data_IF_227920412048
#
_entry.id   IF_227920412048
#
_cell.length_a   1.000
_cell.length_b   1.000
_cell.length_c   1.000
_cell.angle_alpha   90.00
_cell.angle_beta   90.00
_cell.angle_gamma   90.00
#
_symmetry.space_group_name_H-M   'P 1'
#
loop_
_entity.id
_entity.type
_entity.pdbx_description
1 polymer ?
#
# COMPACT_ATOMS: atom_id res chain seq x y z
N UNK A 1 -19.56 -2.92 -8.28
CA UNK A 1 -19.38 -4.08 -8.14
C UNK A 1 -19.17 -5.01 -9.14
N UNK A 2 -20.46 -5.65 -10.19
CA UNK A 2 -20.15 -6.30 -11.32
C UNK A 2 -18.73 -6.41 -12.40
N UNK A 3 -18.23 -4.87 -12.19
CA UNK A 3 -17.06 -4.74 -13.39
C UNK A 3 -16.12 -5.64 -12.62
N UNK A 4 -15.90 -5.54 -11.68
CA UNK A 4 -14.91 -6.27 -10.50
C UNK A 4 -14.74 -7.53 -10.73
N UNK A 5 -16.20 -8.45 -10.27
CA UNK A 5 -16.53 -9.37 -10.40
C UNK A 5 -16.24 -10.53 -11.75
N UNK A 6 -16.42 -9.42 -12.77
CA UNK A 6 -16.28 -10.15 -14.17
C UNK A 6 -14.55 -10.04 -14.05
N UNK A 7 -14.21 -9.11 -13.86
CA UNK A 7 -12.57 -8.91 -14.05
C UNK A 7 -11.75 -10.31 -12.90
N UNK A 8 -12.22 -10.94 -11.84
CA UNK A 8 -11.85 -11.68 -11.46
C UNK A 8 -12.09 -12.79 -11.78
N UNK A 9 -13.26 -13.10 -12.78
CA UNK A 9 -14.10 -14.71 -13.25
C UNK A 9 -12.88 -14.26 -14.41
N UNK A 10 -12.56 -13.70 -15.28
CA UNK A 10 -11.51 -13.35 -16.44
C UNK A 10 -10.32 -14.01 -15.83
N UNK A 11 -9.78 -13.79 -14.52
CA UNK A 11 -8.41 -14.32 -14.31
C UNK A 11 -8.42 -15.38 -13.56
N UNK A 12 -9.86 -16.48 -13.55
CA UNK A 12 -9.32 -17.65 -13.06
C UNK A 12 -10.50 -18.02 -11.74
N UNK A 13 -10.97 -16.61 -11.38
CA UNK A 13 -11.99 -16.90 -10.25
C UNK A 13 -13.07 -18.05 -10.68
N UNK A 14 -13.47 -18.82 -10.31
CA UNK A 14 -14.59 -19.91 -10.32
C UNK A 14 -15.58 -18.75 -9.06
N UNK A 15 -16.43 -19.05 -9.58
CA UNK A 15 -18.27 -18.39 -9.00
C UNK A 15 -18.36 -19.67 -7.84
N UNK A 16 -18.86 -19.14 -6.97
CA UNK A 16 -19.42 -20.21 -5.87
C UNK A 16 -20.45 -21.09 -6.41
N UNK A 17 -21.14 -20.90 -7.32
CA UNK A 17 -21.96 -22.03 -7.70
C UNK A 17 -21.39 -22.92 -8.30
N UNK A 18 -19.97 -22.83 -8.72
CA UNK A 18 -19.56 -24.13 -9.31
C UNK A 18 -18.48 -24.51 -8.48
N UNK A 19 -17.93 -24.09 -7.82
CA UNK A 19 -17.33 -24.55 -6.75
C UNK A 19 -17.63 -26.07 -5.61
N UNK A 20 -16.89 -27.16 -5.89
CA UNK A 20 -16.91 -28.12 -5.12
C UNK A 20 -15.76 -28.42 -4.43
N UNK A 21 -15.82 -28.21 -3.10
CA UNK A 21 -15.15 -28.38 -1.49
C UNK A 21 -14.06 -29.36 -2.05
N UNK A 22 -14.83 -30.68 -2.58
CA UNK A 22 -13.16 -32.02 -2.13
C UNK A 22 -12.22 -31.87 -3.67
N UNK A 23 -12.81 -30.82 -4.31
CA UNK A 23 -11.67 -30.66 -5.06
C UNK A 23 -11.06 -30.34 -4.73
N UNK A 24 -11.13 -28.49 -4.43
CA UNK A 24 -10.05 -27.81 -4.06
C UNK A 24 -10.30 -27.17 -2.63
N UNK A 25 -9.47 -28.09 -1.42
CA UNK A 25 -9.90 -27.54 -0.14
C UNK A 25 -9.20 -26.52 0.30
N UNK A 26 -8.19 -25.99 -0.16
CA UNK A 26 -7.60 -24.77 0.12
C UNK A 26 -7.41 -24.11 -0.59
N UNK A 27 -8.36 -23.44 -1.48
CA UNK A 27 -8.67 -22.59 -2.28
C UNK A 27 -9.17 -21.36 -1.40
N UNK A 28 -8.75 -20.29 -1.97
CA UNK A 28 -9.11 -18.80 -1.15
C UNK A 28 -10.51 -18.41 -1.62
N UNK A 29 -11.40 -17.93 -0.45
CA UNK A 29 -12.64 -17.83 -0.79
C UNK A 29 -12.75 -15.89 -1.09
N UNK A 30 -13.56 -15.42 -1.99
CA UNK A 30 -13.40 -14.04 -2.47
C UNK A 30 -14.48 -13.57 -1.97
N UNK A 31 -14.74 -12.10 -1.26
CA UNK A 31 -16.02 -11.57 -0.82
C UNK A 31 -16.01 -10.11 -1.46
N UNK A 32 -17.06 -10.09 -1.68
CA UNK A 32 -17.11 -8.50 -1.98
C UNK A 32 -18.40 -8.07 -1.25
N UNK A 33 -17.96 -6.80 -0.88
CA UNK A 33 -18.98 -6.34 0.26
C UNK A 33 -19.76 -7.15 1.30
N UNK A 34 -19.08 -8.52 1.89
CA UNK A 34 -19.47 -9.34 2.80
C UNK A 34 -20.20 -10.57 1.99
N UNK A 35 -20.05 -10.36 0.82
CA UNK A 35 -20.99 -12.01 0.03
C UNK A 35 -19.60 -12.38 -0.41
N UNK A 36 -20.07 -13.84 0.01
CA UNK A 36 -19.03 -14.99 -1.21
C UNK A 36 -18.95 -15.08 -2.55
N UNK A 37 -18.83 -14.54 -3.49
CA UNK A 37 -19.06 -14.52 -4.69
C UNK A 37 -18.04 -15.68 -5.63
N UNK A 38 -16.73 -16.19 -5.02
CA UNK A 38 -16.15 -17.30 -5.35
C UNK A 38 -14.82 -17.97 -4.89
N UNK A 39 -14.31 -18.55 -5.40
CA UNK A 39 -13.25 -18.80 -5.00
C UNK A 39 -11.65 -18.63 -5.72
N UNK A 40 -11.00 -18.68 -5.46
CA UNK A 40 -9.72 -18.75 -6.61
C UNK A 40 -8.25 -19.47 -5.98
N UNK A 41 -7.49 -20.52 -6.88
CA UNK A 41 -6.75 -21.52 -6.35
C UNK A 41 -4.89 -20.91 -6.10
N UNK A 42 -5.28 -20.11 -7.19
CA UNK A 42 -3.71 -18.98 -7.06
C UNK A 42 -4.11 -17.35 -6.10
N UNK A 43 -4.50 -17.06 -5.35
CA UNK A 43 -4.86 -15.86 -4.62
C UNK A 43 -3.48 -14.61 -4.71
N UNK A 44 -2.27 -15.54 -4.45
CA UNK A 44 -1.25 -14.42 -4.40
C UNK A 44 -1.26 -13.51 -5.70
N UNK A 45 -1.27 -13.83 -7.18
CA UNK A 45 -1.87 -13.88 -8.49
C UNK A 45 -2.91 -13.25 -8.37
N UNK A 46 -4.22 -13.23 -8.16
CA UNK A 46 -4.98 -12.93 -8.41
C UNK A 46 -4.92 -11.18 -7.49
N UNK A 47 -4.46 -11.22 -6.24
CA UNK A 47 -4.55 -10.19 -5.61
C UNK A 47 -3.79 -9.37 -6.10
N UNK A 48 -2.37 -9.37 -6.42
CA UNK A 48 -1.28 -8.59 -7.33
C UNK A 48 -2.18 -7.59 -8.54
N UNK A 49 -3.20 -8.56 -9.15
CA UNK A 49 -3.38 -8.24 -10.55
C UNK A 49 -4.57 -6.90 -10.09
N UNK A 50 -5.41 -7.42 -8.91
CA UNK A 50 -6.57 -6.67 -8.63
C UNK A 50 -5.98 -4.99 -8.10
N UNK A 51 -4.69 -5.38 -7.05
CA UNK A 51 -3.67 -3.68 -6.66
C UNK A 51 -3.31 -3.41 -7.19
N UNK A 52 -3.15 -3.65 -8.51
CA UNK A 52 -2.38 -3.34 -9.56
C UNK A 52 -3.40 -2.54 -10.65
N UNK A 53 -4.50 -2.89 -10.75
CA UNK A 53 -5.86 -2.13 -11.27
C UNK A 53 -5.80 -1.17 -10.13
N UNK A 54 -6.09 -1.52 -9.12
CA UNK A 54 -6.04 -0.10 -8.12
C UNK A 54 -4.77 1.09 -8.54
N UNK A 55 -3.64 0.57 -8.54
CA UNK A 55 -2.79 2.12 -8.73
C UNK A 55 -2.73 2.05 -9.84
N UNK A 56 -3.51 1.69 -11.06
CA UNK A 56 -3.86 2.30 -12.51
C UNK A 56 -4.82 3.20 -12.77
N UNK A 57 -5.23 3.39 -11.09
CA UNK A 57 -6.87 3.91 -11.20
C UNK A 57 -8.04 3.45 -11.81
N UNK A 58 -8.00 2.21 -12.20
CA UNK A 58 -8.93 1.56 -13.36
C UNK A 58 -10.33 0.80 -12.03
N UNK A 59 -9.73 1.22 -10.72
CA UNK A 59 -10.46 0.47 -9.62
C UNK A 59 -10.10 1.67 -8.52
N UNK A 60 -11.40 2.23 -7.92
CA UNK A 60 -11.52 3.66 -7.46
C UNK A 60 -10.44 3.40 -6.45
N UNK A 61 -9.47 4.58 -5.83
CA UNK A 61 -8.42 4.67 -4.35
C UNK A 61 -9.21 4.14 -2.98
N UNK A 62 -10.79 4.05 -3.33
CA UNK A 62 -11.17 3.91 -2.06
C UNK A 62 -11.85 2.41 -1.54
N UNK A 63 -11.13 1.60 -3.05
CA UNK A 63 -12.01 0.21 -2.47
C UNK A 63 -10.87 -0.36 -1.49
N UNK A 64 -10.97 -0.86 -0.80
CA UNK A 64 -9.78 -2.06 0.22
C UNK A 64 -10.37 -3.22 -0.25
N UNK A 65 -9.05 -3.89 0.00
CA UNK A 65 -8.76 -5.45 -0.44
C UNK A 65 -7.59 -5.87 -0.10
N UNK A 66 -8.46 -6.94 1.14
CA UNK A 66 -7.82 -7.08 1.88
C UNK A 66 -7.51 -9.03 1.72
N UNK A 67 -5.98 -8.97 2.14
CA UNK A 67 -6.28 -10.60 1.72
C UNK A 67 -5.66 -11.13 3.58
N UNK A 68 -6.68 -12.12 4.11
CA UNK A 68 -6.30 -13.01 4.99
C UNK A 68 -5.53 -14.43 4.80
N UNK A 69 -4.18 -14.23 5.05
CA UNK A 69 -4.22 -15.92 4.41
C UNK A 69 -4.12 -16.89 5.78
N UNK A 70 -4.48 -16.69 6.58
CA UNK A 70 -4.77 -17.27 7.80
C UNK A 70 -6.14 -18.05 7.60
N UNK A 71 -7.07 -17.32 7.29
CA UNK A 71 -8.41 -17.87 6.85
C UNK A 71 -8.54 -18.49 5.65
N UNK A 72 -7.54 -17.93 4.58
CA UNK A 72 -7.66 -17.96 3.40
C UNK A 72 -8.99 -17.24 2.56
N UNK A 73 -9.16 -16.21 2.96
CA UNK A 73 -10.13 -15.36 2.37
C UNK A 73 -9.40 -13.82 1.86
N UNK A 74 -10.32 -13.40 0.57
CA UNK A 74 -9.77 -12.09 -0.14
C UNK A 74 -11.14 -11.70 0.03
N UNK A 75 -11.20 -10.54 0.92
CA UNK A 75 -12.04 -9.31 1.10
C UNK A 75 -11.96 -8.39 0.24
N UNK A 76 -13.13 -7.74 -0.46
CA UNK A 76 -13.29 -6.47 -1.00
C UNK A 76 -14.23 -5.67 -0.45
N UNK A 77 -14.06 -4.68 -0.13
CA UNK A 77 -15.07 -3.11 -0.02
C UNK A 77 -14.82 -1.88 -0.42
N UNK A 78 -16.36 -1.91 -1.17
CA UNK A 78 -16.34 -0.66 -1.94
C UNK A 78 -17.28 0.03 -1.20
N UNK A 79 -17.79 -0.11 -0.08
CA UNK A 79 -19.18 0.69 0.76
C UNK A 79 -18.70 1.85 1.06
N UNK A 80 -19.30 2.81 1.87
CA UNK A 80 -19.06 4.08 2.18
C UNK A 80 -19.29 3.95 3.63
N UNK A 81 -18.28 4.88 3.87
CA UNK A 81 -18.33 5.33 5.72
C UNK A 81 -17.15 5.08 6.27
N UNK A 82 -16.36 4.16 5.62
CA UNK A 82 -14.66 3.41 6.14
C UNK A 82 -14.26 4.90 6.14
N UNK A 83 -12.98 4.81 7.02
CA UNK A 83 -12.05 5.70 7.59
C UNK A 83 -11.02 5.68 6.87
N UNK A 84 -10.81 6.01 5.81
CA UNK A 84 -9.00 5.97 5.08
C UNK A 84 -8.35 6.96 5.73
N UNK A 85 -6.76 6.68 6.04
CA UNK A 85 -5.85 7.88 5.98
C UNK A 85 -4.67 7.42 4.87
N UNK A 86 -3.59 8.44 4.15
CA UNK A 86 -3.20 8.02 3.09
C UNK A 86 -1.56 8.39 3.69
N UNK A 87 -1.06 7.20 3.64
CA UNK A 87 0.36 6.83 3.30
C UNK A 87 1.04 6.62 2.61
N UNK A 88 2.78 6.68 2.40
CA UNK A 88 3.74 6.43 1.49
C UNK A 88 3.84 4.97 0.95
N UNK A 89 3.46 4.81 -0.25
CA UNK A 89 3.96 3.43 -0.58
C UNK A 89 5.56 3.24 -0.88
N UNK A 90 5.96 1.69 -0.29
CA UNK A 90 7.01 1.17 -0.52
C UNK A 90 6.88 0.32 -1.64
N UNK A 91 7.83 0.08 -2.20
CA UNK A 91 8.24 -0.72 -3.69
C UNK A 91 8.57 -2.51 -3.00
N UNK A 92 7.57 -3.23 -3.29
CA UNK A 92 7.90 -4.53 -2.57
C UNK A 92 8.77 -5.16 -3.63
N UNK A 93 8.96 -5.37 -4.88
CA UNK A 93 9.70 -5.85 -5.81
C UNK A 93 10.04 -4.76 -6.80
N UNK A 94 11.18 -5.18 -7.27
CA UNK A 94 12.33 -4.13 -8.25
C UNK A 94 11.40 -3.77 -9.46
N UNK A 95 11.31 -2.33 -9.25
CA UNK A 95 10.54 -1.58 -10.94
C UNK A 95 11.71 -1.37 -12.14
N UNK A 96 11.57 -2.09 -13.01
CA UNK A 96 12.57 -1.93 -13.99
C UNK A 96 12.35 -0.58 -14.79
N UNK A 97 10.77 0.02 -15.09
CA UNK A 97 10.51 1.11 -15.54
C UNK A 97 10.88 2.09 -14.84
N UNK A 98 10.94 2.30 -13.58
CA UNK A 98 10.92 3.34 -12.80
C UNK A 98 12.46 3.25 -11.90
N UNK A 99 13.24 2.30 -12.16
CA UNK A 99 14.46 2.13 -11.68
C UNK A 99 14.46 1.91 -9.88
N UNK A 100 13.28 2.44 -9.26
CA UNK A 100 12.76 1.87 -7.66
C UNK A 100 13.59 1.01 -7.29
N UNK A 101 14.33 0.43 -6.59
CA UNK A 101 14.23 -1.09 -6.15
C UNK A 101 13.63 -1.20 -4.96
N UNK A 102 13.44 -2.54 -4.32
CA UNK A 102 12.57 -2.93 -3.99
C UNK A 102 12.93 -2.39 -2.38
N UNK A 103 11.96 -2.38 -1.48
CA UNK A 103 12.11 -1.09 -0.12
C UNK A 103 12.55 -0.07 -0.18
N UNK A 104 12.50 0.59 -1.18
CA UNK A 104 12.37 2.15 -1.18
C UNK A 104 11.12 2.67 -1.79
N UNK A 105 10.70 4.42 -1.26
CA UNK A 105 9.41 4.68 -1.49
C UNK A 105 9.38 5.09 -3.15
N UNK A 106 8.25 4.63 -3.04
CA UNK A 106 7.57 5.16 -4.41
C UNK A 106 7.89 6.52 -4.54
N UNK A 107 7.61 7.09 -4.06
CA UNK A 107 8.39 8.80 -3.93
C UNK A 107 9.40 8.74 -4.32
N UNK A 108 9.53 9.40 -5.19
CA UNK A 108 11.16 9.92 -5.99
C UNK A 108 11.51 11.27 -5.96
N UNK A 109 12.27 11.80 -5.86
CA UNK A 109 12.79 13.06 -6.01
C UNK A 109 12.20 14.24 -7.31
N UNK A 110 12.23 13.00 -8.04
CA UNK A 110 11.48 13.79 -9.78
C UNK A 110 10.00 14.25 -9.52
N UNK A 111 9.00 13.52 -8.60
CA UNK A 111 7.69 13.52 -8.07
C UNK A 111 7.63 14.80 -7.27
N UNK A 112 8.65 14.74 -6.51
CA UNK A 112 8.40 16.15 -5.55
C UNK A 112 9.23 17.54 -6.27
N UNK A 113 10.38 17.32 -6.94
CA UNK A 113 10.75 18.79 -7.68
C UNK A 113 9.69 18.88 -8.69
N UNK A 114 7.95 17.95 -9.64
CA UNK A 114 7.41 18.43 -10.22
C UNK A 114 6.63 19.11 -9.62
N UNK A 115 6.10 18.67 -8.45
CA UNK A 115 5.07 19.75 -7.39
C UNK A 115 5.69 20.74 -6.83
N UNK A 116 7.16 20.88 -6.53
CA UNK A 116 7.76 22.07 -6.17
C UNK A 116 7.37 22.97 -7.88
N UNK A 117 7.40 22.63 -8.63
CA UNK A 117 7.65 23.40 -10.00
C UNK A 117 6.47 23.86 -10.13
N UNK A 118 5.18 23.72 -9.92
CA UNK A 118 3.70 23.46 -10.11
C UNK A 118 3.25 24.32 -8.69
N UNK A 119 4.05 24.46 -7.68
CA UNK A 119 3.58 25.29 -6.74
C UNK A 119 4.27 26.70 -7.14
N UNK A 120 4.97 26.76 -7.81
CA UNK A 120 6.13 28.17 -8.42
C UNK A 120 5.14 28.67 -9.22
N UNK A 121 4.78 27.83 -10.13
CA UNK A 121 4.11 28.43 -11.49
C UNK A 121 3.00 27.63 -12.14
N UNK A 122 1.98 27.73 -11.45
CA UNK A 122 0.52 26.97 -11.18
C UNK A 122 0.03 27.19 -12.89
N UNK A 123 -0.51 25.54 -13.44
CA UNK A 123 -1.07 25.63 -14.41
C UNK A 123 -2.61 26.68 -14.42
N UNK A 124 -2.29 27.32 -15.83
CA UNK A 124 -3.88 27.78 -15.83
C UNK A 124 -5.02 27.39 -15.73
N UNK A 125 -5.27 26.15 -16.51
CA UNK A 125 -5.96 24.77 -16.29
C UNK A 125 -5.79 23.85 -14.78
N UNK A 126 -6.98 24.20 -14.01
CA UNK A 126 -6.78 23.25 -12.41
C UNK A 126 -7.02 21.69 -12.85
N UNK A 127 -7.39 21.69 -14.16
CA UNK A 127 -7.35 20.06 -14.30
C UNK A 127 -5.78 19.10 -14.50
N UNK A 128 -5.24 20.49 -15.45
CA UNK A 128 -3.90 20.08 -15.76
C UNK A 128 -2.64 19.83 -14.53
N UNK A 129 -3.04 20.17 -13.38
CA UNK A 129 -2.21 20.33 -12.38
C UNK A 129 -2.22 18.67 -11.44
N UNK A 130 -1.04 18.35 -11.41
CA UNK A 130 -0.42 16.88 -11.04
C UNK A 130 -1.02 16.92 -9.18
N UNK A 131 -0.59 17.78 -8.74
CA UNK A 131 -0.87 17.91 -7.25
C UNK A 131 -0.86 16.73 -6.48
N UNK A 132 -2.15 16.14 -5.59
CA UNK A 132 -2.30 15.19 -4.81
C UNK A 132 -2.96 14.61 -5.75
N UNK A 133 -3.44 14.38 -6.49
CA UNK A 133 -4.38 13.39 -7.68
C UNK A 133 -3.31 12.48 -8.32
N UNK A 134 -1.95 13.71 -8.48
CA UNK A 134 -0.86 13.04 -9.42
C UNK A 134 -0.42 11.94 -8.53
N UNK A 135 -0.38 12.19 -7.24
CA UNK A 135 0.53 11.49 -6.73
C UNK A 135 -0.51 10.07 -6.39
N UNK A 136 -1.37 9.69 -5.98
CA UNK A 136 -2.26 8.97 -6.36
C UNK A 136 -2.20 8.26 -7.53
N UNK A 137 -2.22 8.65 -8.42
CA UNK A 137 -2.35 8.03 -9.80
C UNK A 137 -0.84 7.57 -10.05
N UNK A 138 0.42 8.55 -9.47
CA UNK A 138 1.48 7.45 -9.41
C UNK A 138 1.68 6.47 -8.44
N UNK A 139 0.65 5.97 -7.65
CA UNK A 139 0.96 5.23 -6.80
C UNK A 139 1.89 5.45 -5.81
N UNK A 140 2.26 7.00 -5.58
CA UNK A 140 3.65 7.32 -4.68
C UNK A 140 2.80 7.45 -3.46
N UNK A 141 1.53 7.41 -3.34
CA UNK A 141 0.82 7.10 -2.13
C UNK A 141 -0.61 6.45 -1.90
N UNK A 142 -1.05 5.64 -1.52
CA UNK A 142 -2.01 4.60 -1.28
C UNK A 142 -2.82 5.28 0.37
N UNK A 143 -4.24 5.20 0.19
CA UNK A 143 -5.35 5.16 1.34
C UNK A 143 -5.38 4.05 1.69
N UNK A 144 -5.59 3.93 3.10
CA UNK A 144 -5.33 2.24 3.60
C UNK A 144 -6.51 2.65 4.81
N UNK A 145 -7.18 1.37 4.51
CA UNK A 145 -8.72 1.98 5.54
C UNK A 145 -8.11 0.84 7.09
N UNK A 146 -8.85 0.83 7.91
CA UNK A 146 -8.60 0.22 9.07
C UNK A 146 -8.14 -1.31 9.13
N UNK A 147 -9.48 -2.40 8.15
CA UNK A 147 -8.53 -3.50 8.07
C UNK A 147 -7.81 -3.99 6.62
N UNK A 148 -7.45 -3.01 6.14
CA UNK A 148 -6.09 -3.45 5.05
C UNK A 148 -4.82 -2.85 6.17
N UNK A 149 -5.02 -1.99 7.08
CA UNK A 149 -3.89 -1.51 8.22
C UNK A 149 -3.68 -2.48 9.09
N UNK A 150 -4.07 -3.53 9.40
CA UNK A 150 -3.82 -4.82 9.97
C UNK A 150 -3.04 -5.42 9.20
N UNK A 151 -3.29 -5.37 7.88
CA UNK A 151 -2.24 -6.59 6.76
C UNK A 151 -0.80 -5.89 6.41
N UNK A 152 -0.97 -4.40 6.82
CA UNK A 152 0.10 -3.81 6.46
C UNK A 152 1.37 -3.77 7.18
N UNK A 153 2.59 -3.40 6.87
CA UNK A 153 3.64 -3.16 7.94
C UNK A 153 4.03 -1.93 7.25
N UNK A 154 4.44 -0.95 8.44
CA UNK A 154 4.09 0.61 8.26
C UNK A 154 5.62 0.79 8.95
N UNK A 155 6.45 1.81 8.56
CA UNK A 155 7.46 2.40 9.08
C UNK A 155 7.43 3.61 9.63
N UNK A 156 7.77 4.40 10.46
CA UNK A 156 7.51 5.85 10.30
C UNK A 156 8.24 6.92 10.20
N UNK A 157 9.16 6.26 9.97
CA UNK A 157 10.33 7.64 8.83
C UNK A 157 10.78 7.35 7.80
N UNK A 158 11.53 7.37 6.28
CA UNK A 158 11.93 7.33 5.93
C UNK A 158 13.32 6.90 6.25
N UNK A 159 13.91 7.51 7.33
CA UNK A 159 15.27 7.13 7.86
C UNK A 159 15.28 5.52 7.98
N UNK A 160 14.32 5.01 8.48
CA UNK A 160 13.80 3.69 9.01
C UNK A 160 14.22 2.49 8.08
N UNK A 161 13.26 3.43 6.63
CA UNK A 161 13.62 1.77 5.58
C UNK A 161 15.43 2.29 5.19
N UNK A 162 15.88 2.95 5.52
CA UNK A 162 17.75 3.25 5.06
C UNK A 162 18.40 2.31 5.64
N UNK A 163 17.44 2.09 7.03
CA UNK A 163 17.96 1.38 8.17
C UNK A 163 17.94 -0.37 7.89
N UNK A 164 16.42 -0.19 7.57
CA UNK A 164 16.41 -1.70 7.14
C UNK A 164 16.70 -2.02 5.62
N UNK A 165 17.35 -1.24 4.66
CA UNK A 165 17.87 -1.72 3.62
C UNK A 165 18.83 -2.28 3.92
N UNK A 166 19.86 -1.30 5.11
CA UNK A 166 21.34 -1.35 5.54
C UNK A 166 21.71 -3.11 6.19
N UNK A 167 20.88 -3.19 7.20
CA UNK A 167 20.25 -4.36 8.07
C UNK A 167 20.34 -5.79 6.96
N UNK A 168 19.52 -5.90 5.76
CA UNK A 168 19.23 -6.81 4.82
C UNK A 168 20.45 -6.80 4.01
N UNK A 169 21.23 -5.99 3.69
CA UNK A 169 22.29 -5.78 3.17
C UNK A 169 23.73 -6.90 4.36
N UNK A 170 23.46 -6.48 5.31
CA UNK A 170 24.44 -7.67 6.25
C UNK A 170 25.66 -6.31 7.06
N UNK A 171 24.94 -4.84 6.43
CA UNK A 171 25.49 -3.89 7.38
C UNK A 171 25.32 -3.80 8.93
N UNK A 172 26.43 -3.74 9.69
CA UNK A 172 25.60 -3.50 11.23
C UNK A 172 25.46 -1.93 11.56
N UNK A 173 24.60 -1.56 11.43
CA UNK A 173 24.05 -0.05 11.85
C UNK A 173 24.18 0.09 13.13
N UNK A 174 25.86 0.56 13.67
CA UNK A 174 25.99 1.05 15.17
C UNK A 174 25.23 2.40 14.95
N UNK A 175 24.42 2.45 15.20
CA UNK A 175 23.54 3.67 16.22
C UNK A 175 24.61 4.66 16.73
N UNK A 176 25.44 5.81 16.31
CA UNK A 176 26.40 6.23 17.25
C UNK A 176 25.33 7.51 17.68
N UNK A 177 25.56 7.09 19.02
CA UNK A 177 24.10 8.33 19.95
C UNK A 177 25.17 9.27 20.69
N UNK A 178 26.34 9.65 20.14
CA UNK A 178 27.34 10.43 20.31
C UNK A 178 27.26 11.93 19.83
N UNK A 179 26.54 12.00 18.95
CA UNK A 179 26.40 13.14 17.50
C UNK A 179 25.15 13.98 18.03
N UNK A 180 24.60 13.65 18.85
CA UNK A 180 23.31 14.70 19.56
C UNK A 180 22.73 13.48 21.10
N UNK A 181 22.92 14.20 22.00
CA UNK A 181 22.70 13.45 23.04
C UNK A 181 21.15 13.98 23.77
N UNK A 182 20.51 14.76 22.83
CA UNK A 182 19.27 15.58 23.15
C UNK A 182 17.97 14.79 22.21
N UNK A 183 18.80 13.95 20.98
CA UNK A 183 17.74 13.53 19.97
C UNK A 183 17.36 12.35 20.77
N UNK A 184 15.89 12.41 20.31
CA UNK A 184 14.62 11.24 20.71
C UNK A 184 15.56 9.90 20.13
N UNK A 185 15.07 8.86 20.99
CA UNK A 185 15.40 7.72 21.86
C UNK A 185 14.97 6.86 20.51
N UNK A 186 15.60 6.55 19.35
CA UNK A 186 14.96 5.61 17.83
C UNK A 186 14.37 4.00 18.84
N UNK A 187 13.63 3.91 18.53
CA UNK A 187 13.67 1.72 18.63
C UNK A 187 14.35 1.32 17.38
N UNK A 188 15.27 0.28 17.87
CA UNK A 188 15.83 -0.80 17.40
C UNK A 188 14.98 -1.25 16.04
N UNK A 189 15.73 -1.33 14.83
CA UNK A 189 14.62 -1.87 13.80
C UNK A 189 14.49 -3.74 14.12
N UNK A 190 13.40 -4.09 14.36
CA UNK A 190 13.54 -5.65 14.75
C UNK A 190 13.92 -6.06 13.54
N UNK A 191 15.29 -7.44 13.70
CA UNK A 191 15.90 -8.21 12.92
C UNK A 191 14.73 -8.99 12.02
N UNK A 192 13.49 -9.55 12.58
CA UNK A 192 12.88 -10.55 12.24
C UNK A 192 11.90 -9.72 11.46
N UNK A 193 11.81 -8.20 10.80
CA UNK A 193 10.94 -7.51 10.11
C UNK A 193 11.53 -8.07 8.28
N UNK A 194 10.08 -8.46 8.03
CA UNK A 194 10.20 -9.43 6.74
C UNK A 194 10.05 -8.75 5.67
N UNK A 195 9.10 -7.16 5.59
CA UNK A 195 9.20 -6.19 4.60
C UNK A 195 8.74 -5.15 5.36
N UNK A 196 8.74 -4.07 4.97
CA UNK A 196 7.88 -2.86 5.19
C UNK A 196 7.50 -2.61 3.62
N UNK A 197 5.73 -2.60 3.59
CA UNK A 197 4.62 -2.14 2.26
C UNK A 197 4.90 -0.63 2.72
N UNK A 198 4.65 0.05 4.03
CA UNK A 198 4.12 1.55 3.37
C UNK A 198 4.83 2.51 4.92
N UNK A 199 5.23 3.76 4.54
CA UNK A 199 5.87 4.63 5.20
C UNK A 199 5.35 5.79 5.83
N UNK A 200 4.64 5.97 6.83
CA UNK A 200 4.07 6.81 7.44
C UNK A 200 3.96 8.16 6.66
N UNK A 201 3.17 9.19 6.11
CA UNK A 201 3.71 10.53 5.49
C UNK A 201 4.35 11.71 6.70
N UNK A 202 4.13 11.47 7.66
CA UNK A 202 4.22 12.31 8.95
C UNK A 202 3.73 12.01 10.04
N UNK A 203 4.54 11.37 11.24
CA UNK A 203 4.37 11.45 12.73
C UNK A 203 3.12 11.91 13.66
N UNK A 204 3.23 13.44 12.98
CA UNK A 204 2.23 14.43 13.52
C UNK A 204 0.98 14.54 12.79
N UNK A 205 0.83 13.56 11.76
CA UNK A 205 -0.71 13.57 11.01
C UNK A 205 -1.82 12.84 12.11
N UNK A 206 -1.54 12.16 13.11
CA UNK A 206 -2.42 11.37 13.58
C UNK A 206 -2.93 12.16 14.86
N UNK A 207 -2.46 13.73 14.79
CA UNK A 207 -2.93 14.71 15.81
C UNK A 207 -4.08 15.15 15.38
N UNK A 208 -5.34 15.26 15.95
CA UNK A 208 -6.61 16.14 15.76
C UNK A 208 -6.03 17.81 15.37
N UNK A 209 -7.45 18.55 15.05
CA UNK A 209 -7.05 20.09 14.50
C UNK A 209 -7.00 21.05 15.86
N UNK A 210 -7.03 20.28 17.06
CA UNK A 210 -6.80 21.05 18.19
C UNK A 210 -5.78 21.06 19.11
N UNK A 211 -5.13 19.73 18.65
CA UNK A 211 -3.78 19.32 18.90
C UNK A 211 -2.78 19.72 18.17
N UNK A 212 -2.76 20.26 17.39
CA UNK A 212 -1.74 20.75 15.59
C UNK A 212 -1.58 22.21 15.95
N UNK A 213 -2.46 22.78 17.02
CA UNK A 213 -2.26 24.66 16.98
C UNK A 213 -1.09 24.45 18.31
#
# INVERSE_FOLDING_TARGET
AEPLIEFMINRGMEVVEEYEPLRYPHATKIFVNGVWVGVHQDPKHLVSQVLDTRRKSYVQYEVSLVRDIRDQEFKIFSDAGRVMRPVFTVQQEDDVETGVQKGQLVLTKDLVNRLAEEQADPPEDADMKFGWKGLIAAGAVEYLDAEEEETAMICMTPEDLELYRAQKAGNVVIEDTSDDPNKRLKTKTNPTTHMYTHCEIHPSMILGICASI
#
